data_IF_961571340938
#
_entry.id   IF_961571340938
#
_cell.length_a   1.000
_cell.length_b   1.000
_cell.length_c   1.000
_cell.angle_alpha   90.00
_cell.angle_beta   90.00
_cell.angle_gamma   90.00
#
_symmetry.space_group_name_H-M   'P 1'
#
loop_
_entity.id
_entity.type
_entity.pdbx_description
1 polymer ?
#
# COMPACT_ATOMS: atom_id res chain seq x y z
N UNK A 1 10.02 3.40 -31.22
CA UNK A 1 10.12 2.31 -31.33
C UNK A 1 9.98 1.64 -29.68
N UNK A 2 9.05 1.60 -29.01
CA UNK A 2 9.18 1.08 -27.72
C UNK A 2 10.01 -0.42 -27.29
N UNK A 3 10.64 0.09 -26.15
CA UNK A 3 11.18 -1.07 -25.73
C UNK A 3 10.29 -2.02 -25.34
N UNK A 4 10.04 -3.61 -25.87
CA UNK A 4 9.50 -4.56 -25.46
C UNK A 4 9.72 -5.13 -24.29
N UNK A 5 10.88 -5.10 -23.88
CA UNK A 5 11.20 -5.85 -23.13
C UNK A 5 10.27 -4.94 -21.38
N UNK A 6 10.47 -3.25 -21.35
CA UNK A 6 10.03 -3.01 -20.61
C UNK A 6 8.83 -2.49 -20.62
N UNK A 7 7.95 -2.25 -21.97
CA UNK A 7 6.57 -3.08 -22.13
C UNK A 7 6.14 -4.52 -21.46
N UNK A 8 6.47 -5.50 -22.30
CA UNK A 8 6.19 -6.90 -21.17
C UNK A 8 6.48 -6.82 -20.12
N UNK A 9 7.46 -5.85 -19.38
CA UNK A 9 7.82 -5.90 -17.81
C UNK A 9 6.85 -4.90 -16.97
N UNK A 10 6.02 -4.11 -17.80
CA UNK A 10 5.61 -2.73 -17.41
C UNK A 10 3.60 -3.67 -17.10
N UNK A 11 3.69 -4.33 -18.50
CA UNK A 11 2.07 -5.19 -18.41
C UNK A 11 2.43 -5.89 -17.37
N UNK A 12 3.14 -7.03 -17.19
CA UNK A 12 2.91 -7.86 -15.93
C UNK A 12 3.43 -7.19 -14.79
N UNK A 13 3.80 -6.05 -14.60
CA UNK A 13 4.35 -5.32 -13.42
C UNK A 13 2.80 -5.04 -12.71
N UNK A 14 1.97 -4.24 -13.88
CA UNK A 14 0.67 -3.77 -13.57
C UNK A 14 -0.67 -5.19 -13.09
N UNK A 15 -0.25 -6.08 -13.70
CA UNK A 15 -1.47 -7.18 -13.42
C UNK A 15 -0.90 -7.81 -11.85
N UNK A 16 0.47 -7.86 -11.41
CA UNK A 16 0.81 -8.24 -10.15
C UNK A 16 0.45 -7.13 -9.11
N UNK A 17 0.48 -5.74 -9.47
CA UNK A 17 -0.03 -4.75 -8.49
C UNK A 17 -1.56 -4.88 -8.16
N UNK A 18 -2.45 -4.87 -9.64
CA UNK A 18 -3.91 -5.24 -9.33
C UNK A 18 -3.78 -6.59 -8.41
N UNK A 19 -3.32 -7.69 -8.87
CA UNK A 19 -3.92 -8.89 -7.74
C UNK A 19 -3.24 -8.61 -6.42
N UNK A 20 -2.58 -7.57 -6.07
CA UNK A 20 -2.17 -7.17 -4.25
C UNK A 20 -3.96 -6.70 -4.06
N UNK A 21 -4.90 -6.46 -4.69
CA UNK A 21 -6.54 -6.00 -4.20
C UNK A 21 -7.37 -7.01 -3.97
N UNK A 22 -7.39 -7.85 -4.68
CA UNK A 22 -7.93 -9.67 -4.33
C UNK A 22 -7.30 -9.92 -3.07
N UNK A 23 -5.25 -10.12 -3.13
CA UNK A 23 -4.84 -10.03 -2.22
C UNK A 23 -5.45 -9.71 -0.46
N UNK A 24 -5.62 -8.45 -0.48
CA UNK A 24 -5.69 -8.12 0.07
C UNK A 24 -7.77 -7.90 0.45
N UNK A 25 -8.25 -8.42 0.16
CA UNK A 25 -9.82 -9.03 0.24
C UNK A 25 -9.52 -10.60 1.01
N UNK A 26 -8.61 -11.13 0.68
CA UNK A 26 -8.67 -12.20 1.32
C UNK A 26 -8.26 -11.80 2.91
N UNK A 27 -6.76 -11.21 2.94
CA UNK A 27 -6.09 -10.76 3.91
C UNK A 27 -7.16 -10.11 5.23
N UNK A 28 -8.08 -8.88 4.75
CA UNK A 28 -8.67 -8.51 5.75
C UNK A 28 -10.02 -9.22 5.95
N UNK A 29 -10.73 -9.38 5.06
CA UNK A 29 -11.76 -10.72 5.10
C UNK A 29 -11.21 -11.96 5.84
N UNK A 30 -10.29 -12.51 5.86
CA UNK A 30 -9.85 -13.82 6.95
C UNK A 30 -9.97 -12.90 8.32
N UNK A 31 -9.16 -11.72 8.67
CA UNK A 31 -9.46 -11.77 10.33
C UNK A 31 -10.63 -10.42 10.52
N UNK A 32 -11.42 -10.17 9.92
CA UNK A 32 -12.96 -9.60 10.39
C UNK A 32 -13.88 -11.50 10.62
N UNK A 33 -14.51 -11.53 11.07
CA UNK A 33 -15.88 -11.91 11.58
C UNK A 33 -16.55 -12.59 10.57
N UNK A 34 -16.76 -14.08 10.47
CA UNK A 34 -17.50 -14.52 9.18
C UNK A 34 -18.98 -14.19 8.56
N UNK A 35 -19.70 -13.56 9.66
CA UNK A 35 -20.51 -12.79 9.05
C UNK A 35 -20.60 -11.52 8.27
N UNK A 36 -19.09 -10.93 8.53
CA UNK A 36 -18.88 -9.34 7.83
C UNK A 36 -17.39 -9.91 6.60
N UNK A 37 -17.33 -11.16 6.24
CA UNK A 37 -16.54 -11.50 5.52
C UNK A 37 -16.79 -10.86 3.99
N UNK A 38 -17.86 -11.09 3.28
CA UNK A 38 -18.38 -10.58 1.99
C UNK A 38 -18.18 -9.58 1.76
N UNK A 39 -18.92 -8.50 2.86
CA UNK A 39 -19.13 -7.10 3.10
C UNK A 39 -17.85 -6.48 2.72
N UNK A 40 -16.68 -6.85 4.01
CA UNK A 40 -15.44 -6.77 3.67
C UNK A 40 -14.64 -7.27 2.43
N UNK A 41 -14.64 -8.30 2.05
CA UNK A 41 -14.28 -8.64 0.31
C UNK A 41 -14.64 -7.74 -0.90
N UNK A 42 -15.97 -6.96 -0.51
CA UNK A 42 -16.67 -6.16 -1.38
C UNK A 42 -15.96 -4.69 -1.45
N UNK A 43 -15.45 -4.40 -0.62
CA UNK A 43 -14.71 -3.00 -0.64
C UNK A 43 -13.52 -3.10 -0.97
N UNK A 44 -12.58 -4.03 -1.16
CA UNK A 44 -11.41 -4.14 -2.09
C UNK A 44 -11.79 -4.74 -3.71
N UNK A 45 -13.26 -5.29 -4.04
CA UNK A 45 -13.55 -5.42 -5.68
C UNK A 45 -14.05 -4.22 -5.95
N UNK A 46 -14.97 -3.48 -4.72
CA UNK A 46 -15.67 -1.85 -5.64
C UNK A 46 -14.27 -0.98 -5.88
N UNK A 47 -13.51 -1.00 -4.97
CA UNK A 47 -12.33 -0.04 -5.71
C UNK A 47 -11.71 -0.10 -6.81
N UNK A 48 -11.54 -1.77 -6.94
CA UNK A 48 -10.94 -1.90 -8.57
C UNK A 48 -11.81 -1.42 -9.46
N UNK A 49 -13.43 -1.57 -9.04
CA UNK A 49 -14.48 -0.77 -10.29
C UNK A 49 -13.90 0.48 -10.45
N UNK A 50 -14.77 1.57 -8.96
CA UNK A 50 -14.48 2.63 -8.78
C UNK A 50 -13.19 3.36 -9.06
N UNK A 51 -12.48 3.09 -8.09
CA UNK A 51 -10.85 3.89 -8.19
C UNK A 51 -10.24 3.77 -9.98
N UNK A 52 -10.74 3.05 -11.18
CA UNK A 52 -10.30 3.11 -12.36
C UNK A 52 -11.34 3.86 -12.86
N UNK A 53 -12.37 3.97 -12.78
CA UNK A 53 -13.55 5.29 -13.50
C UNK A 53 -12.42 6.53 -12.95
N UNK A 54 -12.79 6.61 -11.75
CA UNK A 54 -12.16 7.95 -11.26
C UNK A 54 -10.76 8.87 -11.86
N UNK A 55 -10.03 7.58 -11.65
CA UNK A 55 -8.64 7.56 -12.42
C UNK A 55 -8.61 7.65 -13.55
N UNK A 56 -9.19 6.77 -14.29
CA UNK A 56 -9.29 7.20 -16.14
C UNK A 56 -10.13 8.77 -16.39
N UNK A 57 -11.08 9.14 -15.66
CA UNK A 57 -11.49 10.26 -15.87
C UNK A 57 -11.47 11.54 -15.14
N UNK A 58 -10.57 11.62 -14.17
CA UNK A 58 -9.55 12.63 -13.56
C UNK A 58 -8.86 12.66 -13.03
N UNK A 59 -8.23 11.56 -12.02
CA UNK A 59 -7.59 11.28 -11.29
C UNK A 59 -6.01 11.06 -11.79
N UNK A 60 -5.75 10.06 -12.81
CA UNK A 60 -4.63 10.71 -13.66
C UNK A 60 -4.42 12.16 -14.11
N UNK A 61 -5.47 12.77 -14.30
CA UNK A 61 -4.53 14.24 -15.14
C UNK A 61 -4.49 15.26 -13.57
N UNK A 62 -5.27 14.80 -12.60
CA UNK A 62 -4.50 15.18 -11.33
C UNK A 62 -3.27 15.50 -10.38
N UNK A 63 -2.98 14.08 -11.28
CA UNK A 63 -1.78 13.55 -10.32
C UNK A 63 -0.51 14.15 -11.05
N UNK A 64 -0.90 13.92 -12.90
CA UNK A 64 0.41 13.61 -13.48
C UNK A 64 0.32 15.02 -14.91
N UNK A 65 -0.47 15.96 -14.78
CA UNK A 65 -0.71 16.85 -15.82
C UNK A 65 -0.28 18.51 -15.33
N UNK A 66 -0.43 19.61 -15.92
CA UNK A 66 -0.25 20.56 -15.71
C UNK A 66 1.49 21.15 -14.87
N UNK A 67 1.60 22.38 -14.16
CA UNK A 67 2.79 22.75 -14.00
C UNK A 67 2.65 22.71 -12.42
N UNK A 68 1.86 22.88 -11.81
CA UNK A 68 2.13 23.27 -10.20
C UNK A 68 2.61 22.28 -9.78
N UNK A 69 2.97 22.91 -7.98
CA UNK A 69 3.17 22.37 -7.28
C UNK A 69 2.66 20.97 -6.20
N UNK A 70 1.34 21.80 -6.17
CA UNK A 70 0.00 20.92 -5.00
C UNK A 70 -0.61 19.75 -5.87
N UNK A 71 -1.11 19.92 -7.10
CA UNK A 71 -2.24 19.29 -7.92
C UNK A 71 -2.10 20.09 -9.06
N UNK A 72 -1.99 18.50 -10.01
CA UNK A 72 -2.39 18.89 -10.78
C UNK A 72 -3.26 19.89 -12.00
N UNK A 73 -3.87 19.61 -13.39
CA UNK A 73 -5.15 20.29 -13.50
C UNK A 73 -6.01 19.14 -14.13
N UNK A 74 -6.76 19.72 -15.34
CA UNK A 74 -8.14 19.09 -15.77
C UNK A 74 -7.58 18.36 -17.45
N UNK A 75 -6.90 19.02 -17.99
CA UNK A 75 -6.07 19.30 -19.25
C UNK A 75 -6.64 17.99 -19.80
N UNK A 76 -5.74 17.13 -19.22
CA UNK A 76 -6.06 15.22 -19.41
C UNK A 76 -7.38 14.71 -18.65
N UNK A 77 -8.35 15.40 -18.54
CA UNK A 77 -9.33 14.53 -18.07
C UNK A 77 -10.12 12.94 -19.31
N UNK A 78 -10.40 12.42 -18.88
CA UNK A 78 -10.76 11.23 -19.57
C UNK A 78 -9.61 11.01 -20.66
N UNK A 79 -8.06 11.02 -20.33
CA UNK A 79 -6.85 10.74 -20.62
C UNK A 79 -6.74 11.79 -22.27
N UNK A 80 -7.86 12.95 -22.24
CA UNK A 80 -7.85 13.50 -23.67
C UNK A 80 -6.27 13.69 -23.52
N UNK A 81 -5.71 14.12 -24.74
CA UNK A 81 -4.59 14.47 -25.18
C UNK A 81 -3.00 13.07 -25.28
N UNK A 82 -3.23 11.97 -24.90
CA UNK A 82 -2.70 11.15 -24.55
C UNK A 82 -3.11 10.41 -25.99
N UNK A 83 -1.65 10.07 -26.92
CA UNK A 83 -1.43 9.32 -27.98
C UNK A 83 -1.86 7.69 -27.33
N UNK A 84 -2.99 6.85 -27.89
CA UNK A 84 -3.51 5.71 -27.50
C UNK A 84 -2.74 4.31 -28.04
N UNK A 85 -1.56 4.70 -28.71
CA UNK A 85 -0.66 4.02 -29.70
C UNK A 85 0.60 3.92 -29.07
N UNK A 86 0.95 4.93 -28.15
CA UNK A 86 2.31 5.21 -27.17
C UNK A 86 1.76 4.13 -25.92
N UNK A 87 2.53 2.56 -26.51
CA UNK A 87 2.38 2.17 -25.04
C UNK A 87 3.31 2.34 -23.93
N UNK A 88 4.34 3.30 -24.04
CA UNK A 88 5.16 3.81 -22.67
C UNK A 88 3.86 4.61 -21.45
N UNK A 89 3.23 5.56 -22.85
CA UNK A 89 2.53 6.65 -22.19
C UNK A 89 1.08 5.68 -21.33
N UNK A 90 0.53 4.48 -22.47
CA UNK A 90 -0.40 3.95 -22.03
C UNK A 90 -0.61 3.27 -20.93
N UNK A 91 0.86 2.17 -20.54
CA UNK A 91 0.90 1.63 -19.73
C UNK A 91 1.85 2.26 -18.09
N UNK A 92 1.88 3.65 -18.68
CA UNK A 92 2.38 4.10 -17.17
C UNK A 92 0.86 4.95 -16.34
N UNK A 93 -0.14 5.26 -17.52
CA UNK A 93 -1.51 5.29 -16.82
C UNK A 93 -1.83 4.06 -16.19
N UNK A 94 -2.21 2.87 -16.77
CA UNK A 94 -2.53 1.70 -16.44
C UNK A 94 -1.80 1.23 -14.94
N UNK A 95 -0.87 1.60 -14.84
CA UNK A 95 0.44 0.81 -13.94
C UNK A 95 0.29 1.61 -12.57
N UNK A 96 0.07 3.02 -12.59
CA UNK A 96 -0.54 4.40 -11.71
C UNK A 96 -1.65 3.95 -11.20
N UNK A 97 -2.36 3.63 -12.37
CA UNK A 97 -3.86 3.52 -11.79
C UNK A 97 -4.09 2.17 -10.76
N UNK A 98 -2.89 1.02 -10.35
CA UNK A 98 -3.28 0.15 -10.02
C UNK A 98 -2.88 0.42 -8.45
N UNK A 99 -1.76 1.49 -7.74
CA UNK A 99 -1.60 1.95 -6.66
C UNK A 99 -3.00 2.88 -6.13
N UNK A 100 -3.49 3.43 -7.26
CA UNK A 100 -4.89 4.30 -7.31
C UNK A 100 -5.85 3.94 -6.20
N UNK A 101 -5.95 2.00 -6.62
CA UNK A 101 -7.24 0.94 -6.76
C UNK A 101 -6.53 0.45 -5.28
N UNK A 102 -5.41 0.25 -5.03
CA UNK A 102 -5.30 -0.72 -3.97
C UNK A 102 -4.78 0.25 -2.44
N UNK A 103 -4.75 1.83 -2.48
CA UNK A 103 -4.43 2.70 -1.21
C UNK A 103 -5.80 2.82 -0.74
N UNK A 104 -6.70 3.70 -1.34
CA UNK A 104 -7.77 3.71 -0.24
C UNK A 104 -9.00 2.31 -0.18
N UNK A 105 -8.22 1.41 -0.70
CA UNK A 105 -9.12 -0.52 -0.14
C UNK A 105 -8.00 -0.43 1.29
N UNK A 106 -6.80 0.17 1.08
CA UNK A 106 -6.43 -0.21 2.78
C UNK A 106 -6.94 0.12 4.00
N UNK A 107 -7.19 1.73 3.42
CA UNK A 107 -7.77 2.27 4.43
C UNK A 107 -9.55 1.47 4.75
N UNK A 108 -9.88 0.42 4.42
CA UNK A 108 -11.12 0.15 5.00
C UNK A 108 -10.80 -1.59 5.93
N UNK A 109 -9.88 -1.58 6.05
CA UNK A 109 -9.03 -2.40 7.38
C UNK A 109 -9.17 -1.50 8.76
N UNK A 110 -9.45 0.02 8.63
CA UNK A 110 -9.54 0.43 9.88
C UNK A 110 -10.84 0.57 10.39
N UNK A 111 -11.38 0.57 9.49
CA UNK A 111 -13.42 0.83 9.85
C UNK A 111 -14.06 -0.66 9.37
N UNK A 112 -13.17 -1.74 8.86
CA UNK A 112 -13.84 -2.95 8.66
C UNK A 112 -14.94 -3.02 9.76
N UNK A 113 -16.40 -3.70 9.34
CA UNK A 113 -17.80 -3.94 10.12
C UNK A 113 -18.11 -3.04 10.48
N UNK A 114 -18.21 -1.25 10.52
CA UNK A 114 -19.18 -0.18 10.84
C UNK A 114 -19.29 0.95 9.95
N UNK A 115 -18.82 0.26 8.37
CA UNK A 115 -18.92 1.47 7.73
C UNK A 115 -19.86 0.76 6.75
N UNK A 116 -20.84 1.90 6.13
CA UNK A 116 -21.75 1.58 5.00
C UNK A 116 -21.29 1.28 3.23
N UNK A 117 -21.78 0.41 2.78
CA UNK A 117 -21.38 0.22 1.46
C UNK A 117 -21.80 1.53 0.67
N UNK A 118 -22.79 2.12 0.61
CA UNK A 118 -22.59 3.07 0.12
C UNK A 118 -21.66 4.71 0.24
N UNK A 119 -21.70 4.86 1.88
CA UNK A 119 -20.63 5.33 2.13
C UNK A 119 -19.52 5.05 1.81
N UNK A 120 -18.68 4.36 1.39
CA UNK A 120 -17.78 4.10 0.87
C UNK A 120 -17.40 3.99 -0.02
N UNK A 121 -18.10 4.01 -1.10
CA UNK A 121 -18.25 4.54 -2.42
C UNK A 121 -18.20 5.42 -2.61
N UNK A 122 -18.66 6.69 -1.81
CA UNK A 122 -18.57 8.55 -2.23
C UNK A 122 -17.34 9.20 -1.31
N UNK A 123 -16.85 8.09 -0.02
CA UNK A 123 -15.42 8.13 0.47
C UNK A 123 -14.94 7.79 -0.36
N UNK A 124 -14.70 6.56 -1.57
CA UNK A 124 -13.39 6.47 -2.24
C UNK A 124 -13.03 7.08 -3.11
N UNK A 125 -14.36 7.87 -3.71
CA UNK A 125 -14.52 9.40 -4.46
C UNK A 125 -13.71 10.42 -4.45
N UNK A 126 -14.11 10.69 -3.25
CA UNK A 126 -13.84 12.36 -2.48
C UNK A 126 -12.24 11.94 -1.93
N UNK A 127 -11.78 10.48 -1.68
CA UNK A 127 -10.59 10.23 -1.19
C UNK A 127 -9.54 10.00 -2.03
N UNK A 128 -9.71 9.76 -3.31
CA UNK A 128 -8.65 9.18 -4.50
C UNK A 128 -8.71 10.76 -4.92
N UNK A 129 -9.99 12.13 -5.00
CA UNK A 129 -9.68 13.33 -5.64
C UNK A 129 -8.74 14.16 -5.23
N UNK A 130 -8.96 13.84 -3.82
CA UNK A 130 -8.62 15.28 -2.70
C UNK A 130 -7.41 15.24 -1.58
N UNK A 131 -7.65 13.65 -1.99
CA UNK A 131 -6.05 13.20 -0.83
C UNK A 131 -5.22 12.54 -1.86
N UNK A 132 -5.53 11.17 -2.69
CA UNK A 132 -4.49 10.42 -3.27
C UNK A 132 -4.12 11.63 -4.14
N UNK A 133 -4.48 11.98 -5.30
CA UNK A 133 -4.38 12.66 -6.22
C UNK A 133 -3.29 13.62 -6.20
N UNK A 134 -3.32 14.35 -5.15
CA UNK A 134 -2.61 15.44 -4.59
C UNK A 134 -1.49 15.32 -4.15
N UNK A 135 -1.63 13.95 -3.46
CA UNK A 135 0.07 13.27 -2.59
C UNK A 135 0.20 12.89 -4.12
N UNK A 136 -0.16 12.26 -4.63
CA UNK A 136 0.94 11.82 -5.69
C UNK A 136 1.68 12.84 -6.60
N UNK A 137 0.88 13.37 -6.85
CA UNK A 137 1.17 14.87 -7.57
C UNK A 137 2.49 15.10 -6.74
N UNK A 138 2.64 15.67 -5.47
CA UNK A 138 3.19 15.94 -4.66
C UNK A 138 4.89 15.66 -5.07
N UNK A 139 4.33 14.36 -4.91
CA UNK A 139 5.38 12.98 -4.77
C UNK A 139 6.44 12.57 -5.79
N UNK A 140 5.49 12.23 -7.03
CA UNK A 140 5.63 11.46 -8.36
C UNK A 140 5.63 12.51 -9.30
N UNK A 141 5.07 13.47 -9.51
CA UNK A 141 5.00 14.50 -10.11
C UNK A 141 6.43 14.86 -10.66
N UNK A 142 6.44 15.28 -11.85
CA UNK A 142 7.71 15.94 -11.73
C UNK A 142 8.22 17.67 -11.41
N UNK A 143 6.78 18.01 -11.36
CA UNK A 143 6.09 18.97 -11.14
C UNK A 143 5.98 19.48 -9.49
N UNK A 144 5.92 18.13 -9.00
CA UNK A 144 5.92 18.28 -7.45
C UNK A 144 6.58 18.93 -6.54
N UNK A 145 6.06 19.41 -5.34
CA UNK A 145 6.95 19.54 -4.48
C UNK A 145 7.79 19.00 -3.80
N UNK A 146 7.55 17.65 -3.40
CA UNK A 146 8.28 16.94 -2.65
C UNK A 146 9.60 16.15 -3.74
N UNK A 147 8.80 15.99 -5.02
CA UNK A 147 10.00 15.89 -5.59
C UNK A 147 11.03 16.54 -6.69
N UNK A 148 10.55 17.89 -6.07
CA UNK A 148 11.78 18.92 -5.92
C UNK A 148 12.35 19.29 -5.17
N UNK A 149 12.26 18.77 -4.04
CA UNK A 149 12.87 18.76 -2.59
C UNK A 149 13.61 17.20 -2.39
N UNK A 150 13.79 16.86 -3.74
CA UNK A 150 14.84 15.40 -3.60
C UNK A 150 14.01 14.41 -2.09
N UNK A 151 13.09 14.24 -2.50
CA UNK A 151 11.68 13.04 -1.35
C UNK A 151 12.27 12.14 -1.98
N UNK A 152 13.09 10.93 -1.52
CA UNK A 152 13.21 10.09 -2.19
C UNK A 152 12.03 8.92 -1.90
N UNK A 153 11.04 8.39 -2.31
CA UNK A 153 9.63 7.33 -2.40
C UNK A 153 9.82 6.84 -3.55
N UNK A 154 10.14 5.80 -3.98
CA UNK A 154 10.10 5.00 -4.89
C UNK A 154 9.22 4.27 -5.33
N UNK A 155 8.57 3.47 -4.68
CA UNK A 155 7.56 2.82 -4.63
C UNK A 155 6.01 3.25 -4.36
N UNK A 156 5.76 4.35 -3.12
CA UNK A 156 4.90 5.14 -2.33
C UNK A 156 4.77 4.68 -0.93
N UNK A 157 6.34 4.42 -0.30
CA UNK A 157 5.80 4.69 1.15
C UNK A 157 5.16 5.61 1.53
N UNK A 158 5.11 7.13 0.90
CA UNK A 158 3.92 8.03 1.17
C UNK A 158 2.89 8.19 0.74
N UNK A 159 3.07 7.92 -0.77
CA UNK A 159 2.16 8.23 -1.28
C UNK A 159 0.76 7.28 -1.43
N UNK A 160 1.22 5.43 -1.06
CA UNK A 160 0.13 4.70 -0.50
C UNK A 160 0.24 4.52 0.70
N UNK A 161 1.08 3.88 1.49
CA UNK A 161 0.95 3.15 2.49
C UNK A 161 0.92 4.53 4.40
N UNK A 162 1.99 5.77 4.34
CA UNK A 162 1.86 6.36 5.17
C UNK A 162 0.15 7.31 4.99
N UNK A 163 -0.14 7.80 3.87
CA UNK A 163 -1.20 8.30 3.26
C UNK A 163 -2.55 7.50 3.87
N UNK A 164 -2.75 6.32 3.60
CA UNK A 164 -3.58 4.79 3.88
C UNK A 164 -3.67 5.04 5.48
N UNK A 165 -2.48 4.78 5.95
CA UNK A 165 -2.30 4.81 7.47
C UNK A 165 -2.72 5.97 8.31
N UNK A 166 -1.97 6.76 7.89
CA UNK A 166 -3.19 8.44 8.54
C UNK A 166 -4.40 8.32 7.94
N UNK A 167 -5.17 8.52 6.89
CA UNK A 167 -6.51 8.61 6.80
C UNK A 167 -7.31 6.91 7.89
N UNK A 168 -6.38 6.12 8.04
CA UNK A 168 -7.06 5.20 8.65
C UNK A 168 -7.50 5.63 10.62
N UNK A 169 -6.16 6.28 10.76
CA UNK A 169 -6.39 6.79 12.22
C UNK A 169 -7.53 7.98 12.15
N UNK A 170 -7.85 8.91 10.58
CA UNK A 170 -8.92 9.72 10.61
C UNK A 170 -10.29 9.16 11.05
N UNK A 171 -10.22 7.99 10.32
CA UNK A 171 -11.53 7.43 10.06
C UNK A 171 -11.64 6.29 11.09
N UNK A 172 -10.69 5.98 11.98
CA UNK A 172 -11.13 5.27 13.32
C UNK A 172 -11.48 6.36 14.31
N UNK A 173 -11.04 7.62 14.52
CA UNK A 173 -11.33 8.86 15.23
C UNK A 173 -12.77 8.64 15.14
N UNK A 174 -12.96 9.17 13.62
CA UNK A 174 -14.69 10.08 13.26
C UNK A 174 -15.42 8.73 13.86
N UNK A 175 -15.31 7.41 13.09
CA UNK A 175 -16.09 6.19 13.70
C UNK A 175 -16.61 6.10 15.42
N UNK A 176 -15.12 6.27 15.66
CA UNK A 176 -15.46 5.59 17.01
C UNK A 176 -15.60 4.06 17.47
N UNK A 177 -15.64 3.79 18.37
CA UNK A 177 -14.60 2.45 18.35
C UNK A 177 -15.96 1.50 18.16
N UNK A 178 -15.58 0.29 17.74
CA UNK A 178 -17.16 -0.87 17.20
C UNK A 178 -17.58 -1.32 18.58
N UNK A 179 -18.90 -1.31 18.37
CA UNK A 179 -19.71 -2.19 19.46
C UNK A 179 -19.50 -3.77 19.76
N UNK A 180 -19.70 -4.18 20.64
CA UNK A 180 -20.45 -5.78 21.18
C UNK A 180 -18.94 -6.54 20.54
N UNK A 181 -17.74 -5.35 20.40
CA UNK A 181 -16.34 -6.58 20.49
C UNK A 181 -16.16 -6.71 22.11
N UNK A 182 -16.16 -7.87 22.55
CA UNK A 182 -15.17 -8.66 23.37
C UNK A 182 -13.82 -8.42 23.33
N UNK A 183 -12.86 -8.31 23.82
CA UNK A 183 -11.48 -8.45 23.86
C UNK A 183 -10.92 -9.53 22.87
N UNK A 184 -10.38 -9.59 21.82
CA UNK A 184 -9.90 -10.67 20.86
C UNK A 184 -10.97 -11.08 20.34
N UNK A 185 -10.97 -10.61 18.88
CA UNK A 185 -12.11 -10.86 17.35
C UNK A 185 -10.81 -11.70 17.56
N UNK A 186 -11.05 -13.20 17.02
CA UNK A 186 -10.77 -14.09 16.44
C UNK A 186 -10.42 -14.39 15.43
N UNK A 187 -9.69 -14.40 13.97
CA UNK A 187 -9.48 -14.15 12.76
C UNK A 187 -10.49 -15.77 12.60
N UNK A 188 -11.58 -15.00 11.25
CA UNK A 188 -12.39 -15.84 10.90
C UNK A 188 -11.77 -17.32 10.25
N UNK A 189 -10.84 -16.86 9.39
CA UNK A 189 -9.53 -18.05 8.55
C UNK A 189 -8.40 -17.58 8.83
N UNK A 190 -7.31 -18.25 9.21
CA UNK A 190 -6.10 -17.82 9.16
C UNK A 190 -5.69 -17.96 7.94
N UNK A 191 -6.14 -19.71 6.95
CA UNK A 191 -5.76 -20.03 6.03
C UNK A 191 -5.85 -18.56 4.98
N UNK A 192 -7.28 -18.01 4.88
CA UNK A 192 -7.51 -16.89 4.30
C UNK A 192 -6.21 -15.57 4.19
N UNK A 193 -6.16 -15.19 6.08
CA UNK A 193 -5.34 -14.46 6.24
C UNK A 193 -4.00 -14.58 5.32
N UNK A 194 -3.60 -15.89 5.62
CA UNK A 194 -2.12 -16.71 4.96
C UNK A 194 -2.28 -16.69 2.93
N UNK A 195 -3.55 -16.67 2.71
CA UNK A 195 -3.26 -16.96 1.37
C UNK A 195 -3.49 -15.38 0.90
N UNK A 196 -4.08 -14.48 1.31
CA UNK A 196 -4.13 -12.83 1.06
C UNK A 196 -2.57 -12.09 1.22
N UNK A 197 -2.06 -12.42 2.28
CA UNK A 197 -0.75 -12.06 2.79
C UNK A 197 0.54 -12.57 1.50
N UNK A 198 0.12 -13.26 1.20
CA UNK A 198 0.91 -14.50 0.17
C UNK A 198 0.71 -14.05 -1.58
N UNK A 199 -0.95 -13.35 -1.90
CA UNK A 199 -0.86 -12.67 -2.78
C UNK A 199 -0.58 -11.74 -2.81
N UNK A 200 -0.90 -10.82 -1.98
CA UNK A 200 0.16 -9.29 -1.08
C UNK A 200 1.50 -9.40 -1.46
N UNK A 201 2.66 -10.37 -0.94
CA UNK A 201 3.60 -10.83 -1.18
C UNK A 201 3.99 -10.56 -2.84
N UNK A 202 3.48 -11.15 -3.41
CA UNK A 202 3.30 -11.81 -4.72
C UNK A 202 3.25 -10.75 -5.74
N UNK A 203 2.24 -10.31 -5.11
CA UNK A 203 2.10 -8.69 -6.30
C UNK A 203 3.27 -7.35 -5.97
N UNK A 204 3.47 -7.89 -4.25
CA UNK A 204 4.25 -6.50 -4.04
C UNK A 204 5.63 -6.89 -5.16
N UNK A 205 5.89 -7.15 -6.20
CA UNK A 205 7.35 -7.35 -6.68
C UNK A 205 6.68 -7.12 -7.89
N UNK A 206 5.75 -6.94 -8.34
CA UNK A 206 5.28 -5.86 -9.44
C UNK A 206 5.04 -4.60 -8.81
N UNK A 207 4.68 -4.30 -7.81
CA UNK A 207 4.62 -2.76 -7.28
C UNK A 207 5.68 -2.22 -6.94
N UNK A 208 6.43 -2.76 -6.25
CA UNK A 208 8.34 -2.36 -6.19
C UNK A 208 9.20 -1.98 -6.90
N UNK A 209 9.10 -3.23 -7.87
CA UNK A 209 10.44 -3.74 -8.69
C UNK A 209 9.87 -2.93 -10.19
N UNK A 210 8.19 -2.91 -10.44
CA UNK A 210 7.76 -2.28 -11.49
C UNK A 210 7.67 -0.59 -11.49
N UNK A 211 8.10 -0.10 -10.19
CA UNK A 211 8.48 1.10 -9.98
C UNK A 211 9.86 1.80 -10.51
N UNK A 212 10.43 0.94 -11.17
CA UNK A 212 11.67 1.51 -12.02
C UNK A 212 10.95 1.94 -13.51
N UNK A 213 10.09 1.32 -14.12
CA UNK A 213 9.12 1.62 -15.09
C UNK A 213 10.04 1.32 -16.50
N UNK A 214 11.55 0.38 -15.72
CA UNK A 214 12.08 -0.56 -16.78
C UNK A 214 12.26 -1.78 -16.58
N UNK A 215 12.95 -2.58 -16.86
CA UNK A 215 13.46 -3.98 -17.19
C UNK A 215 15.41 -3.75 -16.86
N UNK A 216 15.47 -3.56 -15.89
CA UNK A 216 17.19 -3.15 -15.92
C UNK A 216 17.54 -4.01 -14.24
N UNK A 217 18.88 -3.27 -14.22
CA UNK A 217 19.55 -3.86 -12.86
C UNK A 217 19.13 -2.99 -11.54
N UNK A 218 18.32 -1.95 -11.57
CA UNK A 218 17.96 -1.34 -10.59
C UNK A 218 16.38 -2.30 -10.62
N UNK A 219 15.45 -2.65 -11.25
CA UNK A 219 14.37 -3.33 -10.83
C UNK A 219 14.75 -4.41 -10.60
N UNK A 220 15.54 -5.18 -11.07
CA UNK A 220 16.02 -6.54 -10.53
C UNK A 220 16.47 -6.65 -8.63
N UNK A 221 17.12 -5.22 -8.35
CA UNK A 221 17.56 -5.30 -7.11
C UNK A 221 16.33 -4.85 -6.53
N UNK A 222 15.67 -4.07 -6.72
CA UNK A 222 13.93 -3.54 -6.04
C UNK A 222 13.47 -5.00 -6.15
N UNK A 223 13.24 -5.72 -6.83
CA UNK A 223 12.90 -7.33 -6.11
C UNK A 223 13.63 -7.97 -5.34
N UNK A 224 14.95 -8.10 -5.35
CA UNK A 224 15.59 -8.81 -4.32
C UNK A 224 15.39 -8.33 -3.10
N UNK A 225 15.78 -6.71 -2.80
CA UNK A 225 15.39 -6.55 -1.70
C UNK A 225 14.16 -6.21 -0.92
N UNK A 226 13.05 -6.31 -1.80
CA UNK A 226 11.48 -6.51 -1.28
C UNK A 226 11.35 -7.80 -0.79
N UNK A 227 12.05 -9.18 -1.34
CA UNK A 227 11.73 -10.31 -0.37
C UNK A 227 12.68 -10.33 1.23
N UNK A 228 13.70 -9.96 0.39
CA UNK A 228 14.79 -9.37 1.88
C UNK A 228 13.71 -9.04 2.98
N UNK A 229 13.63 -7.99 3.24
CA UNK A 229 12.76 -6.72 3.56
C UNK A 229 11.63 -7.54 4.28
N UNK A 230 10.51 -8.81 3.50
CA UNK A 230 9.50 -9.01 3.95
C UNK A 230 10.11 -10.40 4.74
N UNK A 231 10.79 -10.92 4.69
CA UNK A 231 11.28 -12.40 5.09
C UNK A 231 11.78 -11.92 6.22
N UNK A 232 12.80 -10.93 6.75
CA UNK A 232 13.23 -10.48 7.59
C UNK A 232 12.37 -9.62 8.76
N UNK A 233 11.31 -8.81 8.45
CA UNK A 233 10.13 -8.50 9.36
C UNK A 233 9.36 -9.39 9.61
N UNK A 234 9.36 -10.58 9.08
CA UNK A 234 7.95 -11.73 9.36
C UNK A 234 8.83 -12.19 10.52
N UNK A 235 10.21 -12.50 10.38
CA UNK A 235 11.12 -13.73 11.13
C UNK A 235 11.75 -13.04 12.44
N UNK A 236 11.25 -11.45 12.43
CA UNK A 236 11.73 -10.40 13.86
C UNK A 236 10.48 -10.53 14.38
N UNK A 237 8.76 -10.15 13.66
CA UNK A 237 7.99 -10.31 14.45
C UNK A 237 7.61 -11.53 14.96
N UNK A 238 7.59 -12.69 14.51
CA UNK A 238 7.45 -13.95 14.76
C UNK A 238 8.13 -14.02 16.01
N UNK A 239 9.79 -14.15 16.02
CA UNK A 239 10.61 -14.09 17.30
C UNK A 239 10.47 -12.97 18.61
N UNK A 240 9.99 -11.60 18.01
CA UNK A 240 9.55 -11.07 19.40
C UNK A 240 7.68 -11.43 19.84
N UNK A 241 7.14 -11.55 18.92
CA UNK A 241 5.77 -12.48 19.77
C UNK A 241 6.46 -13.76 19.93
N UNK A 242 6.71 -14.76 20.20
CA UNK A 242 7.38 -15.95 20.93
C UNK A 242 7.88 -15.47 22.30
N UNK A 243 8.87 -14.23 21.88
CA UNK A 243 9.35 -13.72 23.45
C UNK A 243 8.51 -13.29 24.50
N UNK A 244 7.43 -12.97 23.59
CA UNK A 244 6.64 -12.37 24.85
C UNK A 244 5.46 -12.80 25.35
N UNK A 245 4.30 -14.03 24.60
CA UNK A 245 3.32 -14.78 24.34
C UNK A 245 3.91 -16.00 24.59
N UNK A 246 4.59 -16.34 24.43
CA UNK A 246 5.43 -18.05 24.07
C UNK A 246 5.24 -19.10 23.18
N UNK A 247 4.54 -17.95 22.19
CA UNK A 247 3.66 -18.76 21.17
C UNK A 247 4.01 -18.22 19.88
N UNK A 248 4.06 -18.78 18.68
CA UNK A 248 3.92 -18.37 17.23
C UNK A 248 2.45 -17.93 16.73
N UNK A 249 2.71 -17.43 16.03
CA UNK A 249 1.08 -16.60 14.98
C UNK A 249 1.23 -16.59 13.96
N UNK A 250 0.47 -17.31 13.00
CA UNK A 250 0.36 -17.42 11.45
C UNK A 250 0.08 -16.10 11.07
N UNK A 251 -1.00 -15.54 12.03
CA UNK A 251 -1.75 -13.94 11.49
C UNK A 251 -0.19 -12.93 11.99
N UNK A 252 0.62 -12.94 13.26
CA UNK A 252 1.54 -12.65 13.48
C UNK A 252 2.86 -12.51 11.81
N UNK A 253 3.39 -13.50 11.35
CA UNK A 253 3.78 -14.10 10.30
C UNK A 253 3.12 -13.40 9.13
N UNK A 254 2.25 -13.76 8.89
CA UNK A 254 1.61 -12.48 8.06
C UNK A 254 1.89 -10.86 7.82
N UNK A 255 1.44 -10.44 9.23
CA UNK A 255 1.47 -9.14 9.53
C UNK A 255 2.81 -8.66 9.54
N UNK A 256 3.91 -9.50 9.92
CA UNK A 256 5.31 -8.84 10.38
C UNK A 256 5.77 -9.11 8.69
N UNK A 257 5.32 -9.52 7.76
CA UNK A 257 5.77 -9.77 6.05
C UNK A 257 5.36 -8.42 5.87
N UNK A 258 3.86 -7.98 5.46
CA UNK A 258 3.14 -7.12 5.47
C UNK A 258 4.03 -5.73 5.29
N UNK A 259 4.30 -5.38 6.81
CA UNK A 259 4.86 -4.60 7.43
C UNK A 259 6.44 -4.33 7.31
N UNK A 260 7.31 -5.64 6.81
CA UNK A 260 8.43 -5.21 5.91
C UNK A 260 7.95 -5.04 4.61
N UNK A 261 6.88 -5.29 3.97
CA UNK A 261 6.82 -4.99 2.35
C UNK A 261 6.72 -3.54 2.69
N UNK A 262 5.60 -2.95 3.49
CA UNK A 262 5.86 -1.22 3.37
C UNK A 262 6.61 -0.64 3.48
N UNK A 263 7.69 -1.00 4.78
CA UNK A 263 8.65 -0.69 4.95
C UNK A 263 9.71 -0.66 3.48
N UNK A 264 9.75 -1.50 3.24
CA UNK A 264 11.05 -1.46 1.92
C UNK A 264 10.31 -0.52 0.68
N UNK A 265 8.95 -0.40 0.52
CA UNK A 265 8.65 0.44 -0.44
C UNK A 265 9.17 1.37 -1.00
N UNK A 266 9.51 2.51 0.01
CA UNK A 266 9.69 4.06 -0.30
C UNK A 266 11.42 3.71 -0.81
N UNK A 267 12.56 2.37 -0.29
CA UNK A 267 13.34 2.47 -0.15
C UNK A 267 14.37 1.14 -1.39
N UNK A 268 13.42 0.50 -2.23
CA UNK A 268 13.60 -0.27 -2.73
C UNK A 268 14.03 -0.53 -4.03
N UNK A 269 14.32 0.70 -4.79
CA UNK A 269 15.49 1.21 -5.72
C UNK A 269 16.31 2.09 -5.33
N UNK A 270 16.64 2.25 -4.16
CA UNK A 270 17.47 3.17 -3.32
C UNK A 270 18.69 2.39 -2.61
N UNK A 271 17.96 1.15 -1.90
CA UNK A 271 19.33 0.38 -0.91
C UNK A 271 19.52 -1.05 -1.56
N UNK A 272 21.17 -1.09 -0.50
CA UNK A 272 21.41 -2.60 -1.18
C UNK A 272 20.83 -3.74 0.09
N UNK A 273 21.14 -4.80 0.00
CA UNK A 273 20.62 -6.04 0.96
C UNK A 273 20.53 -5.82 2.09
N UNK A 274 21.47 -5.09 2.72
CA UNK A 274 22.58 -4.85 3.94
C UNK A 274 21.19 -4.02 4.52
N UNK A 275 21.01 -3.02 3.69
CA UNK A 275 19.89 -2.07 3.75
C UNK A 275 18.49 -2.41 4.07
N UNK A 276 18.16 -3.84 3.02
CA UNK A 276 17.03 -4.05 3.75
C UNK A 276 16.50 -4.83 4.85
N UNK A 277 17.40 -5.97 5.10
CA UNK A 277 17.74 -6.54 6.21
C UNK A 277 17.65 -5.98 7.43
N UNK A 278 18.18 -4.72 7.52
CA UNK A 278 17.72 -3.36 8.69
C UNK A 278 16.26 -2.64 8.61
N UNK A 279 16.09 -2.26 7.47
CA UNK A 279 14.95 -2.14 7.33
C UNK A 279 13.49 -3.18 7.86
N UNK A 280 13.97 -3.97 7.04
CA UNK A 280 12.89 -5.49 7.45
C UNK A 280 13.22 -5.77 9.26
N UNK A 281 14.27 -5.87 9.81
CA UNK A 281 14.32 -6.01 11.31
C UNK A 281 13.44 -5.00 12.03
N UNK A 282 13.71 -3.45 11.69
CA UNK A 282 13.18 -2.50 12.18
C UNK A 282 11.58 -2.50 11.59
N UNK A 283 11.09 -3.06 11.04
CA UNK A 283 9.58 -2.97 10.30
C UNK A 283 8.90 -4.08 11.27
N UNK A 284 9.83 -5.37 11.59
CA UNK A 284 9.01 -6.37 12.13
C UNK A 284 9.19 -6.09 13.85
N UNK A 285 10.16 -5.10 14.34
CA UNK A 285 10.01 -4.88 15.67
C UNK A 285 9.05 -3.52 15.68
N UNK A 286 8.97 -2.31 15.04
CA UNK A 286 8.06 -1.13 15.37
C UNK A 286 6.89 -1.49 14.96
N UNK A 287 6.34 -2.13 13.74
CA UNK A 287 5.08 -2.41 13.29
C UNK A 287 4.13 -3.03 14.48
N UNK A 288 4.93 -4.65 15.09
CA UNK A 288 4.78 -5.54 16.13
C UNK A 288 4.96 -4.55 17.48
N UNK A 289 5.62 -3.61 18.19
CA UNK A 289 5.35 -2.31 18.93
C UNK A 289 4.35 -1.68 18.60
N UNK A 290 3.98 -1.14 17.56
CA UNK A 290 3.06 -0.61 17.77
C UNK A 290 1.36 -1.45 17.98
N UNK A 291 1.50 -2.37 17.16
CA UNK A 291 0.26 -3.52 17.74
C UNK A 291 0.16 -3.68 19.12
N UNK A 292 1.30 -3.63 19.91
CA UNK A 292 0.83 -3.79 21.46
C UNK A 292 0.32 -2.95 21.85
N UNK A 293 1.32 -1.57 21.78
CA UNK A 293 1.27 -0.27 22.56
C UNK A 293 -0.33 0.72 22.03
N UNK A 294 -0.95 0.10 20.84
CA UNK A 294 -2.28 0.72 20.54
C UNK A 294 -3.26 0.06 21.15
N UNK A 295 -3.40 -1.06 22.36
CA UNK A 295 -4.21 -1.55 23.25
C UNK A 295 -4.35 -0.25 24.26
N UNK A 296 -3.53 0.23 24.42
CA UNK A 296 -3.70 1.44 25.22
C UNK A 296 -4.26 2.89 24.63
N UNK A 297 -4.37 3.12 23.52
CA UNK A 297 -5.23 3.87 23.34
C UNK A 297 -6.38 3.68 22.73
N UNK A 298 -7.59 4.59 22.87
CA UNK A 298 -9.02 4.77 22.60
C UNK A 298 -9.41 4.73 21.06
N UNK A 299 -8.46 4.21 20.00
CA UNK A 299 -8.31 4.09 18.75
C UNK A 299 -8.23 2.98 18.15
N UNK A 300 -9.75 2.56 17.80
CA UNK A 300 -10.10 1.44 17.48
C UNK A 300 -9.84 0.81 16.03
N UNK A 301 -8.62 1.34 15.08
CA UNK A 301 -8.10 0.54 14.27
C UNK A 301 -8.62 -0.84 13.96
N UNK A 302 -8.72 -1.15 13.32
CA UNK A 302 -9.91 -2.44 13.20
C UNK A 302 -8.98 -4.02 12.81
N UNK A 303 -8.17 -3.38 11.79
CA UNK A 303 -7.36 -4.19 11.20
C UNK A 303 -5.94 -4.21 11.16
N UNK A 304 -5.51 -3.42 12.08
CA UNK A 304 -4.26 -2.54 12.16
C UNK A 304 -3.59 -2.01 11.56
N UNK A 305 -4.61 -1.57 10.41
CA UNK A 305 -3.70 -0.68 9.11
C UNK A 305 -2.77 0.42 9.71
N UNK A 306 -2.98 1.69 10.64
CA UNK A 306 -2.07 2.61 11.17
C UNK A 306 -0.81 1.66 11.60
N UNK A 307 -0.62 0.29 12.31
CA UNK A 307 0.34 0.01 12.67
C UNK A 307 1.26 -0.60 11.70
N UNK A 308 0.67 -0.61 10.97
CA UNK A 308 1.37 -1.39 9.78
C UNK A 308 1.78 -0.73 9.04
N UNK A 309 1.10 -0.29 8.03
CA UNK A 309 1.14 0.97 6.98
C UNK A 309 1.87 2.42 7.66
N UNK A 310 1.35 2.64 8.36
CA UNK A 310 1.67 4.43 8.99
C UNK A 310 3.03 3.93 9.43
N UNK A 311 3.09 3.19 10.63
CA UNK A 311 4.63 3.36 11.17
C UNK A 311 5.60 2.67 9.86
N UNK A 312 5.16 1.47 10.14
CA UNK A 312 6.02 0.50 8.79
C UNK A 312 6.32 1.72 7.32
N UNK A 313 5.25 2.91 6.74
CA UNK A 313 5.69 3.41 6.18
C UNK A 313 6.73 4.70 6.47
N UNK A 314 6.25 5.76 7.53
CA UNK A 314 7.15 6.33 8.58
C UNK A 314 8.43 5.55 8.69
N UNK A 315 8.64 4.59 8.88
CA UNK A 315 9.98 4.00 9.34
C UNK A 315 10.82 3.56 7.97
N UNK A 316 9.90 2.84 6.78
CA UNK A 316 10.62 3.29 5.86
C UNK A 316 11.79 4.50 5.17
N UNK A 317 10.58 5.43 4.98
CA UNK A 317 10.58 6.31 4.27
C UNK A 317 11.68 7.22 5.01
N UNK A 318 11.68 7.43 6.57
CA UNK A 318 13.40 7.72 7.34
C UNK A 318 14.15 6.97 6.66
N UNK A 319 14.36 5.54 6.66
CA UNK A 319 15.38 4.62 6.62
C UNK A 319 15.75 4.60 5.12
N UNK A 320 14.86 4.80 4.15
CA UNK A 320 15.18 5.64 2.45
C UNK A 320 16.55 6.50 2.57
N UNK A 321 16.03 7.60 3.66
CA UNK A 321 17.26 8.93 3.03
C UNK A 321 18.22 8.11 4.26
N UNK A 322 18.79 7.06 5.26
CA UNK A 322 19.77 6.74 5.87
C UNK A 322 20.67 5.82 4.91
N UNK A 323 19.90 5.07 4.27
CA UNK A 323 20.39 3.49 3.70
C UNK A 323 20.44 3.59 1.96
N UNK A 324 19.97 5.06 1.39
CA UNK A 324 20.44 5.09 0.15
C UNK A 324 21.88 5.25 -0.52
N UNK A 325 22.22 4.37 -1.32
CA UNK A 325 23.10 3.85 -1.71
C UNK A 325 22.90 4.56 -3.75
N UNK A 326 23.84 5.61 -3.82
CA UNK A 326 24.01 5.91 -5.40
C UNK A 326 23.34 5.14 -6.07
#
# INVERSE_FOLDING_TARGET
MNDTGNLAWMITASALVLLMTPGLAFFYGGLVRAKNIVNTMMFSFISMGLATIVWVLWGYSLAFSGGGPFIGNLEMIGLNGLDVTDGDAIIFVAFQGMFAIITPALITGAFAERFKFSTYMVFLVLWLTFVYAPICHWVWAADGWLFKRGALDFAGGTVVHINAGIAAVAAAWLLGPRRNISSGVEPHSVPFVLLGAGLLWFGWFGFNAGSELASDARATMAFLVTNIAAGTALTVWVILQYIKTGRFSAVGAASGAVGGLVAITPASGFVNPLGALVIGAGAGALCYGAVIVRSNFNLDDALEVFPVHGIGGIWGAIMTGVFAVE
#
